data_IF_497975711377
#
_entry.id   IF_497975711377
#
_cell.length_a   1.000
_cell.length_b   1.000
_cell.length_c   1.000
_cell.angle_alpha   90.00
_cell.angle_beta   90.00
_cell.angle_gamma   90.00
#
_symmetry.space_group_name_H-M   'P 1'
#
loop_
_entity.id
_entity.type
_entity.pdbx_description
1 polymer ?
#
# COMPACT_ATOMS: atom_id res chain seq x y z
N UNK A 1 -20.25 -2.13 9.19
CA UNK A 1 -18.70 -2.05 8.42
C UNK A 1 -18.62 -2.82 7.38
N UNK A 2 -18.60 -1.80 6.26
CA UNK A 2 -18.19 -2.68 4.66
C UNK A 2 -16.88 -2.29 4.65
N UNK A 3 -16.39 -3.76 5.08
CA UNK A 3 -14.95 -4.15 4.78
C UNK A 3 -14.98 -4.80 3.57
N UNK A 4 -13.68 -3.75 2.64
CA UNK A 4 -13.79 -4.72 1.67
C UNK A 4 -12.18 -5.58 1.29
N UNK A 5 -12.09 -6.31 0.43
CA UNK A 5 -10.83 -6.94 0.12
C UNK A 5 -10.46 -5.74 -0.98
N UNK A 6 -8.89 -5.82 -1.10
CA UNK A 6 -8.11 -5.04 -1.77
C UNK A 6 -6.43 -6.28 -2.27
N UNK A 7 -6.34 -6.35 -3.53
CA UNK A 7 -5.51 -7.15 -3.75
C UNK A 7 -4.66 -6.30 -4.82
N UNK A 8 -3.38 -6.01 -4.31
CA UNK A 8 -3.02 -4.20 -5.15
C UNK A 8 -1.63 -4.85 -4.48
N UNK A 9 -0.53 -4.59 -6.00
CA UNK A 9 1.19 -4.23 -6.15
C UNK A 9 1.20 -3.08 -5.22
N UNK A 10 2.22 -3.58 -4.31
CA UNK A 10 3.00 -2.62 -3.07
C UNK A 10 4.42 -2.81 -3.52
N UNK A 11 4.88 -1.93 -3.61
CA UNK A 11 6.54 -2.00 -3.31
C UNK A 11 7.43 -1.52 -1.86
N UNK A 12 8.22 -2.69 -1.95
CA UNK A 12 9.18 -1.95 -1.14
C UNK A 12 9.96 -0.70 -0.72
N UNK A 13 10.92 -0.75 0.18
CA UNK A 13 11.58 0.88 0.00
C UNK A 13 12.78 0.36 -0.97
N UNK A 14 13.33 -1.14 -1.66
CA UNK A 14 13.95 -1.13 -2.71
C UNK A 14 13.42 -1.09 -4.25
N UNK A 15 11.84 -0.91 -4.16
CA UNK A 15 11.21 -0.64 -5.33
C UNK A 15 11.13 -2.37 -5.69
N UNK A 16 10.80 -3.22 -5.20
CA UNK A 16 10.51 -4.70 -5.34
C UNK A 16 8.75 -4.84 -5.29
N UNK A 17 7.91 -5.05 -6.12
CA UNK A 17 6.87 -5.44 -6.30
C UNK A 17 6.71 -6.48 -6.01
N UNK A 18 5.31 -6.81 -4.71
CA UNK A 18 5.11 -7.27 -4.04
C UNK A 18 3.35 -7.90 -4.42
N UNK A 19 2.68 -8.37 -4.29
CA UNK A 19 1.08 -8.31 -4.31
C UNK A 19 0.69 -8.87 -3.10
N UNK A 20 -0.29 -8.17 -1.94
CA UNK A 20 -0.41 -8.03 -0.90
C UNK A 20 -2.14 -7.81 -1.18
N UNK A 21 -2.60 -8.91 -0.22
CA UNK A 21 -3.75 -9.18 0.06
C UNK A 21 -4.10 -8.58 1.57
N UNK A 22 -5.34 -7.29 1.46
CA UNK A 22 -5.58 -6.76 3.10
C UNK A 22 -7.07 -6.52 2.72
N UNK A 23 -7.78 -6.61 4.28
CA UNK A 23 -8.85 -6.08 4.01
C UNK A 23 -8.93 -4.28 4.40
N UNK A 24 -9.79 -4.06 3.54
CA UNK A 24 -9.67 -2.86 4.22
C UNK A 24 -10.96 -2.46 5.33
N UNK A 25 -11.32 -2.12 6.40
CA UNK A 25 -12.27 -1.55 7.44
C UNK A 25 -13.19 -0.83 6.56
N UNK A 26 -12.88 0.57 5.98
CA UNK A 26 -13.62 0.97 4.74
C UNK A 26 -13.05 1.17 3.94
N UNK A 27 -13.96 1.87 2.40
CA UNK A 27 -13.39 2.83 1.62
C UNK A 27 -12.65 3.09 1.40
N UNK A 28 -10.91 2.98 0.88
CA UNK A 28 -10.17 3.59 0.83
C UNK A 28 -10.44 4.74 -0.06
N UNK A 29 -9.56 5.77 -0.20
CA UNK A 29 -9.62 6.78 -1.33
C UNK A 29 -9.17 6.35 -2.58
N UNK A 30 -9.71 7.11 -3.67
CA UNK A 30 -8.77 6.49 -4.83
C UNK A 30 -7.79 7.51 -5.16
N UNK A 31 -6.61 6.96 -5.16
CA UNK A 31 -5.29 7.92 -5.61
C UNK A 31 -4.74 8.47 -4.58
N UNK A 32 -4.93 7.79 -3.17
CA UNK A 32 -4.27 7.82 -1.87
C UNK A 32 -3.38 6.86 -1.73
N UNK A 33 -2.29 7.18 -1.02
CA UNK A 33 -0.85 6.26 -1.08
C UNK A 33 -0.95 5.49 0.34
N UNK A 34 -0.96 3.78 0.26
CA UNK A 34 -1.14 3.27 1.62
C UNK A 34 0.24 3.00 1.65
N UNK A 35 1.06 3.09 2.93
CA UNK A 35 1.97 2.59 3.91
C UNK A 35 1.52 1.16 5.01
N UNK A 36 1.68 0.03 4.19
CA UNK A 36 1.40 -1.02 4.92
C UNK A 36 2.73 -1.15 5.77
N UNK A 37 1.70 -1.79 6.81
CA UNK A 37 2.85 -2.69 7.87
C UNK A 37 2.66 -4.16 8.20
N UNK A 38 3.52 -5.06 7.74
CA UNK A 38 3.42 -6.63 7.86
C UNK A 38 4.15 -6.80 9.16
N UNK A 39 3.20 -7.94 9.37
CA UNK A 39 3.46 -8.93 10.85
C UNK A 39 3.80 -10.51 10.31
N UNK A 40 5.24 -10.77 9.70
CA UNK A 40 5.36 -11.70 9.05
C UNK A 40 4.28 -11.76 7.60
N UNK A 41 4.35 -12.56 7.14
CA UNK A 41 2.90 -12.64 5.56
C UNK A 41 1.93 -11.77 5.44
N UNK A 42 1.40 -11.44 6.83
CA UNK A 42 -0.13 -10.84 7.11
C UNK A 42 0.07 -9.35 7.23
N UNK A 43 -0.69 -8.39 6.73
CA UNK A 43 -0.90 -7.12 6.79
C UNK A 43 -1.45 -7.09 8.84
N UNK A 44 -0.92 -6.44 9.41
CA UNK A 44 -1.24 -5.98 10.67
C UNK A 44 -1.63 -4.42 10.76
N UNK A 45 -1.11 -3.71 10.08
CA UNK A 45 -2.14 -2.21 9.53
C UNK A 45 -1.47 -1.58 8.68
N UNK A 46 -2.08 -0.74 8.01
CA UNK A 46 -2.00 0.09 6.99
C UNK A 46 -2.80 1.78 7.21
N UNK A 47 -1.83 2.74 6.63
CA UNK A 47 -1.65 4.22 7.10
C UNK A 47 -1.37 4.92 5.91
N UNK A 48 -2.51 6.05 5.75
CA UNK A 48 -2.33 6.88 4.61
C UNK A 48 -1.19 7.83 4.58
N UNK A 49 -0.37 7.92 3.66
CA UNK A 49 0.60 8.73 3.93
C UNK A 49 0.82 9.39 2.68
N UNK A 50 1.65 10.94 2.28
CA UNK A 50 1.90 11.61 1.20
C UNK A 50 3.10 10.56 0.22
N UNK A 51 3.14 11.25 -1.01
CA UNK A 51 3.56 10.95 -1.90
C UNK A 51 5.22 11.33 -1.60
N UNK A 52 5.19 12.55 -0.64
CA UNK A 52 6.58 12.82 0.08
C UNK A 52 7.69 11.77 0.93
N UNK A 53 6.61 11.04 1.46
CA UNK A 53 6.69 10.32 2.57
C UNK A 53 7.41 8.53 2.08
N UNK A 54 6.88 8.77 0.86
CA UNK A 54 7.45 7.13 -0.01
C UNK A 54 8.93 7.13 -0.57
N UNK A 55 9.57 6.45 -0.33
CA UNK A 55 10.98 6.39 -0.87
C UNK A 55 10.88 6.67 -2.54
N UNK A 56 11.98 7.53 -2.82
CA UNK A 56 11.74 7.29 -4.40
C UNK A 56 12.27 6.27 -5.00
N UNK A 57 12.97 5.33 -4.69
CA UNK A 57 12.95 3.94 -5.31
C UNK A 57 11.54 3.05 -5.13
N UNK A 58 10.42 2.86 -4.54
CA UNK A 58 9.46 2.41 -5.03
C UNK A 58 8.17 3.58 -5.55
N UNK A 59 8.35 4.87 -5.51
CA UNK A 59 7.41 5.67 -6.19
C UNK A 59 7.37 5.77 -7.70
N UNK A 60 8.80 6.00 -7.93
CA UNK A 60 9.45 6.13 -9.46
C UNK A 60 8.81 4.45 -10.11
N UNK A 61 8.68 3.25 -8.97
CA UNK A 61 8.05 1.85 -9.92
C UNK A 61 6.59 1.86 -9.86
N UNK A 62 5.65 2.50 -9.06
CA UNK A 62 4.43 3.04 -9.19
C UNK A 62 3.77 3.63 -10.12
N UNK A 63 5.18 4.13 -11.49
CA UNK A 63 4.34 5.04 -12.51
C UNK A 63 3.20 5.61 -12.30
N UNK A 64 3.13 6.38 -11.55
CA UNK A 64 2.04 7.55 -11.01
C UNK A 64 1.95 8.32 -12.46
N UNK A 65 1.01 8.40 -13.21
CA UNK A 65 1.42 8.99 -14.40
C UNK A 65 0.41 10.35 -13.95
#
# INVERSE_FOLDING_TARGET
MESREYKLPAYDKEGKEKIITFTGINQLREGAFLKLTLKGESVKTYEEVQKEDIPKDAIEKMKIN
#
